data_IF_870484183164
#
_entry.id   IF_870484183164
#
_cell.length_a   1.000
_cell.length_b   1.000
_cell.length_c   1.000
_cell.angle_alpha   90.00
_cell.angle_beta   90.00
_cell.angle_gamma   90.00
#
_symmetry.space_group_name_H-M   'P 1'
#
loop_
_entity.id
_entity.type
_entity.pdbx_description
1 polymer ?
#
# COMPACT_ATOMS: atom_id res chain seq x y z
N UNK A 1 36.30 19.02 12.74
CA UNK A 1 34.98 18.41 13.25
C UNK A 1 34.59 18.75 11.53
N UNK A 2 34.99 19.20 10.52
CA UNK A 2 34.26 19.51 9.39
C UNK A 2 34.13 18.23 8.24
N UNK A 3 35.19 17.66 8.34
CA UNK A 3 35.37 16.38 7.23
C UNK A 3 34.29 15.77 7.85
N UNK A 4 34.04 15.00 8.84
CA UNK A 4 33.01 14.31 8.73
C UNK A 4 31.91 14.42 8.79
N UNK A 5 31.45 16.11 8.98
CA UNK A 5 30.20 16.12 8.47
C UNK A 5 30.02 16.52 7.02
N UNK A 6 31.03 16.81 6.37
CA UNK A 6 30.73 16.50 4.50
C UNK A 6 31.03 15.09 3.88
N UNK A 7 31.44 13.72 4.70
CA UNK A 7 31.74 12.61 4.49
C UNK A 7 29.85 12.24 4.79
N UNK A 8 29.32 12.23 5.69
CA UNK A 8 28.18 11.76 5.88
C UNK A 8 27.38 12.55 4.60
N UNK A 9 27.43 13.80 4.49
CA UNK A 9 26.67 14.39 3.63
C UNK A 9 26.57 13.56 2.08
N UNK A 10 27.94 13.33 1.72
CA UNK A 10 28.39 12.52 0.38
C UNK A 10 28.36 11.18 0.20
N UNK A 11 28.06 10.46 1.52
CA UNK A 11 27.69 9.42 1.54
C UNK A 11 26.43 9.51 1.75
N UNK A 12 25.43 10.17 1.87
CA UNK A 12 23.83 10.12 2.30
C UNK A 12 23.34 10.10 1.07
N UNK A 13 23.84 11.17 0.21
CA UNK A 13 23.25 10.93 -1.21
C UNK A 13 23.32 9.56 -1.81
N UNK A 14 23.82 8.93 -2.02
CA UNK A 14 23.44 7.49 -2.52
C UNK A 14 22.94 6.56 -1.59
N UNK A 15 22.60 6.86 0.02
CA UNK A 15 21.81 5.73 0.57
C UNK A 15 20.32 6.48 0.64
N UNK A 16 20.21 7.97 0.36
CA UNK A 16 19.17 8.55 -0.12
C UNK A 16 18.25 8.28 -1.52
N UNK A 17 19.07 7.72 -2.54
CA UNK A 17 18.61 7.06 -3.66
C UNK A 17 18.54 5.92 -3.48
N UNK A 18 19.16 4.89 -2.71
CA UNK A 18 18.99 3.06 -2.75
C UNK A 18 17.39 3.48 -1.69
N UNK A 19 17.07 4.11 -1.20
CA UNK A 19 15.78 4.58 -0.58
C UNK A 19 14.59 4.44 -1.43
N UNK A 20 15.04 5.41 -2.27
CA UNK A 20 13.67 6.37 -3.00
C UNK A 20 13.49 4.70 -3.71
N UNK A 21 14.22 3.76 -4.44
CA UNK A 21 14.34 3.02 -4.80
C UNK A 21 13.57 1.84 -4.24
N UNK A 22 13.64 1.81 -3.57
CA UNK A 22 13.03 1.02 -2.70
C UNK A 22 11.66 1.19 -2.23
N UNK A 23 11.24 2.79 -2.25
CA UNK A 23 10.13 3.41 -1.86
C UNK A 23 9.05 3.57 -3.21
N UNK A 24 10.17 3.61 -4.58
CA UNK A 24 9.36 3.12 -5.63
C UNK A 24 8.43 1.85 -5.95
N UNK A 25 9.93 0.58 -5.75
CA UNK A 25 9.73 -0.69 -5.86
C UNK A 25 8.38 -1.12 -4.97
N UNK A 26 8.43 -0.32 -3.97
CA UNK A 26 7.08 -0.64 -2.86
C UNK A 26 5.51 -0.35 -3.35
N UNK A 27 6.06 1.24 -3.45
CA UNK A 27 4.84 1.46 -4.13
C UNK A 27 3.78 0.76 -5.44
N UNK A 28 5.09 0.57 -6.12
CA UNK A 28 4.43 -0.49 -7.07
C UNK A 28 4.11 -1.94 -7.36
N UNK A 29 4.83 -2.49 -5.91
CA UNK A 29 4.48 -3.69 -5.93
C UNK A 29 2.96 -3.61 -5.30
N UNK A 30 2.59 -2.83 -4.09
CA UNK A 30 2.17 -2.67 -3.32
C UNK A 30 0.52 -1.79 -4.82
N UNK A 31 0.90 -1.10 -5.60
CA UNK A 31 0.02 -0.87 -6.63
C UNK A 31 -0.58 -1.97 -7.46
N UNK A 32 0.59 -2.60 -7.88
CA UNK A 32 -0.11 -4.12 -8.87
C UNK A 32 -0.88 -5.31 -8.01
N UNK A 33 -0.37 -4.99 -6.26
CA UNK A 33 -1.46 -5.93 -5.54
C UNK A 33 -2.55 -5.37 -5.30
N UNK A 34 -2.84 -3.83 -5.45
CA UNK A 34 -4.20 -3.29 -5.42
C UNK A 34 -5.03 -3.38 -6.55
N UNK A 35 -4.43 -3.06 -7.80
CA UNK A 35 -5.09 -3.50 -8.87
C UNK A 35 -5.83 -5.00 -8.80
N UNK A 36 -4.73 -5.66 -8.66
CA UNK A 36 -5.21 -7.22 -8.55
C UNK A 36 -6.27 -7.61 -7.85
N UNK A 37 -6.33 -7.05 -6.47
CA UNK A 37 -7.30 -7.02 -5.38
C UNK A 37 -8.47 -6.59 -6.28
N UNK A 38 -8.23 -5.09 -6.65
CA UNK A 38 -9.91 -4.48 -7.30
C UNK A 38 -10.65 -5.31 -8.54
N UNK A 39 -9.77 -6.08 -9.00
CA UNK A 39 -10.35 -6.39 -9.97
C UNK A 39 -11.01 -8.08 -9.43
N UNK A 40 -10.52 -8.70 -8.45
CA UNK A 40 -11.37 -9.79 -7.21
C UNK A 40 -12.38 -8.85 -7.01
N UNK A 41 -12.14 -7.63 -6.37
CA UNK A 41 -13.28 -7.33 -5.77
C UNK A 41 -14.58 -6.86 -6.92
N UNK A 42 -14.17 -6.55 -7.90
CA UNK A 42 -15.40 -6.27 -8.95
C UNK A 42 -15.61 -7.90 -9.22
N UNK A 43 -14.72 -8.94 -9.50
CA UNK A 43 -15.73 -10.00 -9.76
C UNK A 43 -16.63 -10.72 -8.44
N UNK A 44 -16.65 -9.93 -7.47
CA UNK A 44 -17.36 -10.68 -6.07
C UNK A 44 -18.46 -9.38 -6.15
N UNK A 45 -18.83 -8.38 -7.08
CA UNK A 45 -19.12 -7.31 -6.81
C UNK A 45 -20.53 -8.23 -8.11
N UNK A 46 -19.96 -8.44 -9.24
CA UNK A 46 -20.57 -8.92 -10.19
C UNK A 46 -21.24 -10.37 -9.76
N UNK A 47 -20.74 -11.33 -9.12
CA UNK A 47 -21.41 -12.30 -8.35
C UNK A 47 -22.58 -11.94 -7.62
N UNK A 48 -22.60 -10.66 -6.65
CA UNK A 48 -23.16 -10.64 -5.79
C UNK A 48 -24.41 -10.21 -6.35
N UNK A 49 -24.26 -9.35 -7.51
CA UNK A 49 -25.78 -8.97 -8.17
C UNK A 49 -26.07 -10.10 -8.98
N UNK A 50 -25.66 -10.95 -9.41
CA UNK A 50 -25.64 -12.44 -10.10
C UNK A 50 -26.65 -13.45 -9.14
N UNK A 51 -26.55 -13.16 -7.73
CA UNK A 51 -26.77 -13.94 -6.52
C UNK A 51 -28.30 -13.12 -6.72
N UNK A 52 -27.94 -11.71 -6.11
CA UNK A 52 -29.27 -10.93 -6.08
C UNK A 52 -30.84 -11.49 -7.05
N UNK A 53 -30.08 -11.13 -8.24
CA UNK A 53 -31.39 -12.03 -9.14
C UNK A 53 -31.82 -12.94 -9.57
N UNK A 54 -31.12 -14.12 -9.46
CA UNK A 54 -30.95 -15.38 -9.82
C UNK A 54 -31.33 -16.41 -8.39
N UNK A 55 -31.16 -16.03 -7.26
CA UNK A 55 -31.48 -16.69 -6.12
C UNK A 55 -32.30 -15.87 -5.07
N UNK A 56 -32.40 -14.23 -4.91
CA UNK A 56 -33.15 -13.59 -4.17
C UNK A 56 -32.58 -13.92 -2.48
N UNK A 57 -31.80 -14.43 -2.52
CA UNK A 57 -31.57 -15.07 -1.61
C UNK A 57 -30.28 -13.76 -0.15
N UNK A 58 -31.02 -13.21 0.39
CA UNK A 58 -30.37 -12.21 1.50
C UNK A 58 -29.57 -12.56 2.32
N UNK A 59 -29.16 -14.25 2.49
CA UNK A 59 -28.02 -14.42 3.39
C UNK A 59 -26.80 -14.56 2.97
N UNK A 60 -26.92 -15.35 1.50
CA UNK A 60 -25.56 -15.03 0.63
C UNK A 60 -25.16 -13.54 0.10
N UNK A 61 -26.26 -12.84 -0.01
CA UNK A 61 -25.76 -11.55 -0.23
C UNK A 61 -25.05 -10.62 0.50
N UNK A 62 -25.24 -10.54 2.16
CA UNK A 62 -24.89 -10.23 3.36
C UNK A 62 -23.59 -11.29 3.53
N UNK A 63 -23.53 -12.45 2.86
CA UNK A 63 -21.47 -13.02 3.27
C UNK A 63 -20.72 -12.43 1.84
N UNK A 64 -21.56 -12.11 0.43
CA UNK A 64 -20.58 -11.52 -0.16
C UNK A 64 -20.11 -9.93 0.03
N UNK A 65 -20.96 -9.65 0.53
CA UNK A 65 -20.81 -7.87 1.08
C UNK A 65 -19.75 -7.53 1.86
N UNK A 66 -19.84 -8.88 3.63
CA UNK A 66 -18.93 -9.14 4.32
C UNK A 66 -17.29 -9.45 3.29
N UNK A 67 -17.74 -9.59 2.22
CA UNK A 67 -15.94 -10.35 1.60
C UNK A 67 -15.64 -9.17 1.52
N UNK A 68 -16.33 -8.30 0.37
CA UNK A 68 -16.20 -6.86 -0.20
C UNK A 68 -15.54 -6.15 0.43
N UNK A 69 -16.02 -6.13 1.91
CA UNK A 69 -15.36 -4.68 2.98
C UNK A 69 -14.28 -5.25 3.37
N UNK A 70 -14.18 -6.26 3.79
CA UNK A 70 -12.81 -7.05 4.63
C UNK A 70 -11.65 -7.26 3.44
N UNK A 71 -12.61 -7.09 2.32
CA UNK A 71 -11.17 -6.91 1.16
C UNK A 71 -10.58 -5.55 0.88
N UNK A 72 -11.87 -4.61 1.19
CA UNK A 72 -11.55 -3.19 1.11
C UNK A 72 -10.71 -2.45 2.17
N UNK A 73 -11.04 -3.31 3.44
CA UNK A 73 -9.99 -2.88 4.66
C UNK A 73 -8.65 -2.77 4.48
N UNK A 74 -8.08 -4.32 4.05
CA UNK A 74 -6.90 -5.12 3.75
C UNK A 74 -5.95 -4.19 2.67
N UNK A 75 -6.90 -3.28 1.57
CA UNK A 75 -6.43 -2.58 0.59
C UNK A 75 -5.83 -0.99 1.25
N UNK A 76 -6.80 -0.98 2.40
CA UNK A 76 -6.73 0.70 3.41
C UNK A 76 -5.34 0.20 3.70
N UNK A 77 -5.27 -0.49 4.55
CA UNK A 77 -3.81 -1.42 5.72
C UNK A 77 -2.91 -0.68 4.88
N UNK A 78 -2.91 -1.64 3.65
CA UNK A 78 -1.64 -1.94 2.47
C UNK A 78 -1.29 -0.62 1.93
N UNK A 79 -1.94 0.57 1.95
CA UNK A 79 -1.81 1.57 1.27
C UNK A 79 -1.19 3.01 2.45
N UNK A 80 -1.67 2.62 3.93
CA UNK A 80 -1.07 3.12 5.00
C UNK A 80 0.23 2.82 5.56
N UNK A 81 0.46 1.20 5.18
CA UNK A 81 1.63 0.87 5.45
C UNK A 81 3.04 1.88 4.71
N UNK A 82 2.53 1.81 3.29
CA UNK A 82 3.42 2.31 2.57
C UNK A 82 3.24 3.39 2.48
N UNK A 83 2.79 4.85 2.98
CA UNK A 83 2.69 6.43 3.58
C UNK A 83 3.43 6.25 4.81
N UNK A 84 3.11 5.10 5.96
CA UNK A 84 3.93 5.62 6.96
C UNK A 84 5.32 4.85 6.87
N UNK A 85 6.07 3.99 6.02
CA UNK A 85 7.06 4.05 5.71
C UNK A 85 7.43 4.99 5.09
N UNK A 86 7.19 5.78 4.23
CA UNK A 86 7.43 6.89 3.61
C UNK A 86 8.07 7.95 4.41
N UNK A 87 7.16 8.33 5.71
CA UNK A 87 6.93 9.02 6.53
C UNK A 87 7.92 8.63 7.57
N UNK A 88 8.04 7.89 7.56
CA UNK A 88 9.26 7.31 9.01
C UNK A 88 10.79 7.46 8.14
N UNK A 89 10.38 7.29 6.73
CA UNK A 89 11.73 7.58 5.99
C UNK A 89 11.97 8.94 5.89
N UNK A 90 11.53 9.75 5.87
CA UNK A 90 11.55 11.58 5.88
C UNK A 90 12.39 11.03 7.09
N UNK A 91 11.23 11.08 8.42
CA UNK A 91 11.83 11.60 9.51
C UNK A 91 12.98 11.25 9.98
N UNK A 92 13.90 9.49 9.45
CA UNK A 92 14.98 9.12 9.72
C UNK A 92 16.20 9.78 9.16
N UNK A 93 15.81 10.59 8.05
CA UNK A 93 16.88 11.46 6.90
C UNK A 93 16.72 12.82 7.55
N UNK A 94 15.21 13.79 8.13
CA UNK A 94 15.73 14.86 8.85
C UNK A 94 16.28 14.46 10.13
N UNK A 95 16.36 13.44 10.65
CA UNK A 95 16.91 12.91 12.13
C UNK A 95 18.49 12.79 11.66
N UNK A 96 19.06 12.41 10.84
CA UNK A 96 20.41 11.63 10.44
C UNK A 96 20.84 13.47 9.38
N UNK A 97 20.50 14.28 9.37
CA UNK A 97 21.04 15.65 8.99
C UNK A 97 21.32 16.69 9.48
N UNK A 98 20.40 16.51 10.54
CA UNK A 98 20.37 17.79 11.68
C UNK A 98 22.19 17.26 12.79
#
# INVERSE_FOLDING_TARGET
MFCLKIIGKILLIPVWFILIIVGILVKLVVNMVSIAKSFVVLGLVALAIGTIICYQDWAQVVFLFCLIVSAFLVLYVSVFIDAAIDLAREKLVRILLA
#
